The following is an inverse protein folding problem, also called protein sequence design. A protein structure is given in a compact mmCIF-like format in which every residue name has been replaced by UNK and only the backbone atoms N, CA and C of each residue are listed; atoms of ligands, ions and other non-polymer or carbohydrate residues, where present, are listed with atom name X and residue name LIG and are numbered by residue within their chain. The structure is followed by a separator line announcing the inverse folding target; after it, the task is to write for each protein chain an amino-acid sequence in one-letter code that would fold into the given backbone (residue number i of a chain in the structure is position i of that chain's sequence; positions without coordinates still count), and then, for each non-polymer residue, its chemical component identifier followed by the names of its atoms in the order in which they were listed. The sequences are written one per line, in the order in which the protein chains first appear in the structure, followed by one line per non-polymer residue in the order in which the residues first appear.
data_IF_657418305709
#
_entry.id   IF_657418305709
#
_cell.length_a   1.000
_cell.length_b   1.000
_cell.length_c   1.000
_cell.angle_alpha   90.00
_cell.angle_beta   90.00
_cell.angle_gamma   90.00
#
_symmetry.space_group_name_H-M   'P 1'
#
loop_
_entity.id
_entity.type
_entity.pdbx_description
1 polymer ?
#
# COMPACT_ATOMS: atom_id res chain seq x y z
N UNK A 1 -41.32 6.19 10.88
CA UNK A 1 -40.41 5.97 10.90
C UNK A 1 -39.26 6.58 9.78
N UNK A 2 -39.20 5.98 8.68
CA UNK A 2 -39.01 5.84 6.97
C UNK A 2 -39.23 7.35 6.34
N UNK A 3 -40.68 7.03 6.32
CA UNK A 3 -41.53 8.68 6.31
C UNK A 3 -41.12 9.73 6.74
N UNK A 4 -41.31 9.83 7.88
CA UNK A 4 -41.22 10.71 9.29
C UNK A 4 -39.41 11.22 8.89
N UNK A 5 -38.56 10.24 9.11
CA UNK A 5 -36.81 10.76 8.88
C UNK A 5 -37.06 11.22 7.13
N UNK A 6 -37.58 11.25 5.98
CA UNK A 6 -37.66 11.95 5.16
C UNK A 6 -38.44 13.42 5.36
N UNK A 7 -39.44 13.19 6.01
CA UNK A 7 -40.05 14.47 6.29
C UNK A 7 -39.14 15.47 6.78
N UNK A 8 -38.29 14.63 7.63
CA UNK A 8 -37.56 15.85 8.74
C UNK A 8 -36.38 16.11 7.86
N UNK A 9 -36.22 15.48 6.73
CA UNK A 9 -35.20 15.70 5.78
C UNK A 9 -35.41 17.04 4.90
N UNK A 10 -36.88 16.54 4.64
CA UNK A 10 -37.29 17.96 3.53
C UNK A 10 -37.20 18.99 4.12
N UNK A 11 -37.87 19.39 5.91
CA UNK A 11 -37.94 20.36 5.74
C UNK A 11 -36.80 20.94 6.51
N UNK A 12 -35.47 20.15 6.71
CA UNK A 12 -34.37 20.98 7.34
C UNK A 12 -33.71 21.50 5.54
N UNK A 13 -34.26 20.42 4.88
CA UNK A 13 -33.75 21.44 3.63
C UNK A 13 -34.04 22.37 2.94
N UNK A 14 -35.40 22.72 3.72
CA UNK A 14 -35.97 23.94 3.45
C UNK A 14 -35.72 24.93 4.33
N UNK A 15 -35.56 25.19 5.76
CA UNK A 15 -35.48 26.06 6.80
C UNK A 15 -33.91 25.85 6.97
N UNK A 16 -32.81 25.27 6.99
CA UNK A 16 -31.53 25.80 6.60
C UNK A 16 -30.80 25.97 5.41
N UNK A 17 -31.74 26.24 4.49
CA UNK A 17 -31.08 27.03 3.48
C UNK A 17 -31.16 28.80 3.82
N UNK A 18 -29.48 29.14 3.56
CA UNK A 18 -29.54 30.05 4.12
C UNK A 18 -28.58 30.71 2.72
N UNK A 19 -28.78 32.31 2.26
CA UNK A 19 -28.21 32.88 1.23
C UNK A 19 -26.75 33.44 1.60
N UNK A 20 -25.46 32.73 1.18
CA UNK A 20 -24.77 33.00 1.26
C UNK A 20 -24.26 34.93 0.39
N UNK A 21 -24.05 35.69 1.23
CA UNK A 21 -24.45 37.23 1.40
C UNK A 21 -22.99 38.07 1.07
N UNK A 22 -21.84 37.40 1.28
CA UNK A 22 -20.61 37.41 0.71
C UNK A 22 -20.28 36.79 -0.38
N UNK A 23 -20.24 37.72 -1.44
CA UNK A 23 -20.34 36.92 -3.20
C UNK A 23 -18.65 37.59 -3.38
N UNK A 24 -17.99 38.16 -2.86
CA UNK A 24 -16.65 37.99 -3.39
C UNK A 24 -15.81 37.13 -4.11
N UNK A 25 -15.82 36.99 -5.31
CA UNK A 25 -15.32 36.22 -6.31
C UNK A 25 -13.87 36.97 -6.57
N UNK A 26 -12.98 36.18 -6.30
CA UNK A 26 -11.61 36.34 -6.47
C UNK A 26 -10.34 37.31 -6.30
N UNK A 27 -11.11 37.84 -4.51
CA UNK A 27 -10.14 38.45 -3.95
C UNK A 27 -9.01 38.36 -3.16
N UNK A 28 -7.97 37.62 -3.69
CA UNK A 28 -6.98 36.95 -3.30
C UNK A 28 -6.56 35.66 -4.07
N UNK A 29 -7.01 35.37 -5.02
CA UNK A 29 -6.65 34.22 -6.08
C UNK A 29 -5.43 35.02 -6.98
N UNK A 30 -3.84 34.78 -6.90
CA UNK A 30 -3.44 34.75 -7.25
C UNK A 30 -4.09 34.09 -9.20
N UNK A 31 -3.72 35.00 -10.62
CA UNK A 31 -4.16 34.54 -11.81
C UNK A 31 -3.77 32.99 -11.88
N UNK A 32 -4.87 32.18 -11.77
CA UNK A 32 -4.47 30.62 -11.87
C UNK A 32 -3.84 30.71 -13.61
N UNK A 33 -2.53 30.64 -13.52
CA UNK A 33 -1.83 30.02 -14.96
C UNK A 33 -2.76 29.57 -15.60
N UNK A 34 -3.13 29.83 -16.65
CA UNK A 34 -4.04 29.38 -18.21
C UNK A 34 -3.77 27.11 -18.48
N UNK A 35 -2.67 27.13 -17.67
CA UNK A 35 -2.14 25.72 -17.48
C UNK A 35 -3.06 24.73 -16.58
N UNK A 36 -4.31 23.95 -16.63
CA UNK A 36 -4.59 23.30 -16.23
C UNK A 36 -3.63 22.26 -15.52
N UNK A 37 -3.24 22.01 -14.45
CA UNK A 37 -2.22 21.09 -13.84
C UNK A 37 -2.52 19.70 -14.20
N UNK A 38 -1.54 19.14 -15.55
CA UNK A 38 -1.76 17.77 -15.88
C UNK A 38 -2.01 16.99 -14.97
N UNK A 39 -2.85 16.35 -14.93
CA UNK A 39 -3.27 15.23 -13.88
C UNK A 39 -2.03 14.14 -14.41
N UNK A 40 -1.30 13.70 -12.68
CA UNK A 40 -0.30 12.92 -12.56
C UNK A 40 -0.59 11.60 -12.51
N UNK A 41 0.22 10.80 -13.95
CA UNK A 41 0.17 9.56 -13.95
C UNK A 41 -0.28 8.81 -12.89
N UNK A 42 -1.16 7.83 -12.91
CA UNK A 42 -1.61 7.02 -11.92
C UNK A 42 -0.23 5.99 -11.15
N UNK A 43 -0.15 6.22 -10.29
CA UNK A 43 1.04 5.68 -9.57
C UNK A 43 1.32 4.19 -10.11
N UNK A 44 0.16 3.39 -10.05
CA UNK A 44 0.15 2.06 -10.70
C UNK A 44 1.06 1.82 -12.17
N UNK A 45 0.93 2.85 -12.73
CA UNK A 45 1.15 2.90 -14.30
C UNK A 45 2.79 3.70 -14.41
N UNK A 46 3.30 4.09 -13.92
CA UNK A 46 4.51 4.80 -13.74
C UNK A 46 5.69 3.48 -13.90
N UNK A 47 5.13 2.19 -13.15
CA UNK A 47 6.37 1.23 -13.41
C UNK A 47 5.62 -0.13 -14.59
N UNK A 48 4.96 0.41 -15.26
CA UNK A 48 4.43 -0.22 -16.60
C UNK A 48 4.81 0.07 -17.78
N UNK A 49 6.07 -0.89 -17.76
CA UNK A 49 7.30 -0.77 -19.61
C UNK A 49 6.03 -0.31 -20.57
N UNK A 50 6.83 1.01 -21.50
CA UNK A 50 5.87 1.38 -22.71
C UNK A 50 5.77 0.02 -23.29
N UNK A 51 4.04 -0.17 -24.26
CA UNK A 51 4.23 -1.07 -25.09
C UNK A 51 4.87 -1.11 -26.46
N UNK A 52 5.71 -1.93 -27.30
CA UNK A 52 5.99 -1.84 -28.41
C UNK A 52 4.93 -1.26 -29.01
N UNK A 53 3.61 -1.74 -29.19
CA UNK A 53 2.78 -1.46 -29.98
C UNK A 53 1.97 -0.29 -29.52
N UNK A 54 1.67 0.62 -29.93
CA UNK A 54 0.80 1.97 -29.80
C UNK A 54 -0.75 2.26 -29.32
N UNK A 55 -0.94 0.47 -30.07
CA UNK A 55 -2.12 0.36 -30.17
C UNK A 55 -2.54 -0.70 -28.80
N UNK A 56 -1.42 -1.15 -27.87
CA UNK A 56 -1.52 -1.40 -26.77
C UNK A 56 -0.99 -1.02 -25.74
N UNK A 57 -0.31 0.71 -26.23
CA UNK A 57 0.29 1.01 -25.06
C UNK A 57 -0.76 2.32 -24.45
N UNK A 58 -0.35 1.78 -22.79
CA UNK A 58 -1.61 2.46 -21.70
C UNK A 58 -0.82 3.77 -21.56
N UNK A 59 0.24 4.01 -21.71
CA UNK A 59 0.97 5.22 -21.62
C UNK A 59 -0.09 6.49 -22.86
N UNK A 60 -0.37 5.98 -23.56
CA UNK A 60 -0.68 7.04 -25.06
C UNK A 60 -1.77 6.66 -24.43
N UNK A 61 -2.53 5.70 -24.20
CA UNK A 61 -4.03 5.76 -23.82
C UNK A 61 -4.47 6.70 -22.81
N UNK A 62 -3.63 6.61 -21.56
CA UNK A 62 -4.08 7.66 -20.46
C UNK A 62 -3.80 8.83 -21.21
N UNK A 63 -2.34 9.23 -22.02
CA UNK A 63 -2.79 10.81 -22.26
C UNK A 63 -3.42 11.23 -23.15
N UNK A 64 -3.67 10.59 -24.23
CA UNK A 64 -4.73 10.88 -24.85
C UNK A 64 -6.54 10.62 -24.83
N UNK A 65 -6.86 9.52 -23.57
CA UNK A 65 -8.55 9.14 -23.90
C UNK A 65 -8.54 9.09 -21.81
N UNK A 66 -7.68 8.55 -21.38
CA UNK A 66 -7.79 7.82 -20.19
C UNK A 66 -8.06 9.63 -19.09
N UNK A 67 -7.26 10.56 -19.49
CA UNK A 67 -6.63 11.41 -18.54
C UNK A 67 -8.20 12.58 -18.75
N UNK A 68 -8.77 12.81 -19.89
CA UNK A 68 -9.72 13.23 -20.78
C UNK A 68 -10.96 12.78 -19.79
N UNK A 69 -11.08 11.69 -19.93
CA UNK A 69 -12.52 10.65 -19.19
C UNK A 69 -12.62 11.05 -17.67
N UNK A 70 -11.26 10.81 -17.17
CA UNK A 70 -11.51 10.90 -15.43
C UNK A 70 -11.75 12.24 -15.03
N UNK A 71 -11.04 13.36 -16.08
CA UNK A 71 -11.85 15.11 -15.97
C UNK A 71 -12.90 14.78 -16.60
N UNK A 72 -14.12 14.15 -16.88
CA UNK A 72 -15.33 14.44 -17.28
C UNK A 72 -15.18 15.04 -18.74
N UNK A 73 -14.19 15.60 -19.34
CA UNK A 73 -13.87 15.88 -21.03
C UNK A 73 -13.79 14.61 -21.97
N UNK A 74 -14.90 13.94 -21.73
CA UNK A 74 -14.97 12.51 -22.80
C UNK A 74 -15.04 13.50 -24.20
N UNK A 75 -15.52 14.25 -24.30
CA UNK A 75 -16.47 14.93 -25.68
C UNK A 75 -14.98 15.59 -26.09
N UNK A 76 -13.90 16.36 -25.27
CA UNK A 76 -12.43 16.99 -25.87
C UNK A 76 -11.18 15.40 -26.58
N UNK A 77 -11.47 15.05 -26.42
CA UNK A 77 -10.73 13.27 -27.52
C UNK A 77 -10.79 13.69 -28.64
N UNK A 78 -9.51 14.12 -29.39
CA UNK A 78 -9.05 14.30 -30.93
C UNK A 78 -9.70 12.98 -31.27
N UNK A 79 -10.15 12.84 -32.79
CA UNK A 79 -10.74 11.67 -33.84
C UNK A 79 -8.97 11.47 -33.96
N UNK A 80 -8.59 10.88 -33.12
CA UNK A 80 -7.29 9.80 -33.55
C UNK A 80 -8.01 8.14 -34.22
N UNK A 81 -6.80 7.65 -35.32
CA UNK A 81 -6.99 6.44 -35.62
C UNK A 81 -7.40 5.57 -34.44
N UNK A 82 -6.64 5.57 -33.01
CA UNK A 82 -6.95 4.13 -31.85
C UNK A 82 -8.32 4.69 -31.60
N UNK A 83 -9.00 5.86 -31.20
CA UNK A 83 -10.56 6.19 -31.02
C UNK A 83 -11.39 5.73 -31.80
N UNK A 84 -11.13 5.95 -33.35
CA UNK A 84 -11.93 5.68 -34.51
C UNK A 84 -11.62 4.15 -34.39
N UNK A 85 -10.89 3.62 -34.35
CA UNK A 85 -11.06 1.79 -33.99
C UNK A 85 -11.63 1.69 -32.66
N UNK A 86 -12.30 2.37 -31.89
CA UNK A 86 -12.61 1.91 -30.61
C UNK A 86 -11.76 1.18 -29.75
N UNK A 87 -10.39 0.90 -29.73
CA UNK A 87 -9.34 0.28 -28.96
C UNK A 87 -8.75 0.62 -28.03
N UNK A 88 -8.69 -0.37 -26.36
CA UNK A 88 -8.77 -0.20 -25.15
C UNK A 88 -7.80 -0.96 -24.79
N UNK A 89 -6.05 -0.96 -24.52
CA UNK A 89 -5.34 -1.31 -24.09
C UNK A 89 -5.57 -1.71 -22.98
N UNK A 90 -4.95 -3.38 -22.31
CA UNK A 90 -5.28 -4.17 -21.29
C UNK A 90 -5.46 -3.00 -20.07
N UNK A 91 -5.78 -3.45 -18.75
CA UNK A 91 -5.03 -2.86 -17.21
C UNK A 91 -5.48 -1.22 -17.52
N UNK A 92 -6.20 -0.85 -18.43
CA UNK A 92 -7.24 0.49 -18.38
C UNK A 92 -7.87 0.58 -16.91
N UNK A 93 -8.14 -0.16 -16.05
CA UNK A 93 -9.07 -0.29 -14.59
C UNK A 93 -7.81 0.53 -13.57
N UNK A 94 -6.39 0.73 -13.95
CA UNK A 94 -6.08 1.07 -12.90
C UNK A 94 -5.97 2.74 -13.01
N UNK A 95 -6.46 3.18 -13.68
CA UNK A 95 -6.81 4.70 -14.18
C UNK A 95 -7.41 5.47 -13.05
N UNK A 96 -8.50 4.33 -12.38
CA UNK A 96 -9.60 4.72 -11.35
C UNK A 96 -9.05 4.38 -9.79
N UNK A 97 -8.75 5.65 -9.34
CA UNK A 97 -8.64 5.53 -7.64
C UNK A 97 -9.92 5.07 -6.74
N UNK A 98 -10.38 4.13 -6.20
CA UNK A 98 -11.45 3.87 -5.15
C UNK A 98 -11.38 4.24 -3.82
N UNK A 99 -10.43 5.32 -3.42
CA UNK A 99 -10.45 5.59 -2.28
C UNK A 99 -11.80 7.11 -2.22
N UNK A 100 -11.90 7.65 -2.98
CA UNK A 100 -13.27 8.81 -2.91
C UNK A 100 -14.45 7.57 -2.93
N UNK A 101 -14.60 6.61 -3.20
CA UNK A 101 -16.48 5.94 -3.06
C UNK A 101 -16.38 5.47 -1.58
N UNK A 102 -15.20 4.96 -1.02
CA UNK A 102 -15.63 4.07 0.59
C UNK A 102 -15.40 4.73 1.60
N UNK A 103 -16.37 4.60 2.49
CA UNK A 103 -16.28 5.16 3.66
C UNK A 103 -15.20 4.11 4.59
N UNK A 104 -15.00 2.86 4.60
CA UNK A 104 -14.15 2.12 5.33
C UNK A 104 -13.21 1.29 4.65
N UNK A 105 -12.03 0.42 5.23
CA UNK A 105 -11.28 -0.08 4.56
C UNK A 105 -11.00 -1.20 5.76
N UNK A 106 -10.74 -2.60 5.78
CA UNK A 106 -10.18 -3.48 6.15
C UNK A 106 -8.90 -2.73 6.59
N UNK A 107 -8.35 -3.14 7.97
CA UNK A 107 -7.25 -2.94 8.84
C UNK A 107 -6.86 -4.35 9.27
N UNK A 108 -5.39 -4.94 8.54
CA UNK A 108 -4.93 -6.23 9.00
C UNK A 108 -4.17 -6.09 10.50
N UNK A 109 -4.46 -7.72 11.29
CA UNK A 109 -3.63 -7.34 12.18
C UNK A 109 -2.93 -8.76 12.35
N UNK A 110 -1.67 -8.72 11.72
CA UNK A 110 -0.61 -9.60 11.49
C UNK A 110 -0.70 -11.07 12.59
N UNK A 111 -0.40 -10.62 13.42
CA UNK A 111 -0.64 -11.75 14.57
C UNK A 111 -1.51 -12.79 14.76
N UNK A 112 -2.48 -11.94 14.36
CA UNK A 112 -4.28 -13.02 13.79
C UNK A 112 -3.83 -13.85 12.68
N UNK A 113 -2.91 -13.63 11.91
CA UNK A 113 -3.14 -13.79 10.50
C UNK A 113 -2.65 -15.64 10.44
N UNK A 114 -3.57 -16.67 9.73
CA UNK A 114 -3.02 -18.24 9.82
C UNK A 114 -2.46 -17.97 8.78
N UNK A 115 -2.81 -16.73 7.69
CA UNK A 115 -2.14 -17.44 6.13
C UNK A 115 -2.96 -18.40 5.13
N UNK A 116 -4.58 -18.46 5.62
CA UNK A 116 -5.27 -19.51 5.01
C UNK A 116 -5.94 -18.82 3.67
N UNK A 117 -5.79 -17.84 3.59
CA UNK A 117 -5.86 -16.96 2.03
C UNK A 117 -7.13 -16.78 1.35
N UNK A 118 -8.46 -17.08 2.42
CA UNK A 118 -9.86 -16.90 2.14
C UNK A 118 -10.24 -15.16 1.76
N UNK A 119 -9.26 -14.36 2.24
CA UNK A 119 -9.45 -12.66 2.54
C UNK A 119 -9.29 -12.71 0.70
N UNK A 120 -8.30 -12.94 0.36
CA UNK A 120 -7.82 -12.87 -0.92
C UNK A 120 -8.24 -13.22 -2.33
N UNK A 121 -8.67 -14.87 -1.61
CA UNK A 121 -9.62 -14.83 -2.86
C UNK A 121 -11.11 -14.99 -2.72
N UNK A 122 -11.55 -14.26 -2.00
CA UNK A 122 -12.93 -13.57 -1.66
C UNK A 122 -12.82 -12.45 -2.39
N UNK A 123 -11.83 -11.92 -2.22
CA UNK A 123 -11.85 -10.21 -3.03
C UNK A 123 -12.26 -9.78 -4.02
N UNK A 124 -13.50 -9.08 -4.55
CA UNK A 124 -13.66 -9.13 -5.90
C UNK A 124 -12.91 -8.04 -6.77
N UNK A 125 -12.58 -7.67 -5.91
CA UNK A 125 -11.04 -6.98 -7.22
C UNK A 125 -9.86 -7.19 -7.24
N UNK A 126 -9.17 -8.08 -6.15
CA UNK A 126 -7.83 -8.31 -6.31
C UNK A 126 -7.23 -7.22 -5.05
N UNK A 127 -7.58 -6.85 -4.32
CA UNK A 127 -7.48 -5.02 -3.62
C UNK A 127 -6.46 -5.75 -2.34
N UNK A 128 -5.95 -7.02 -1.97
CA UNK A 128 -5.56 -7.43 -1.07
C UNK A 128 -4.63 -8.69 -1.27
N UNK A 129 -3.80 -8.63 -1.88
CA UNK A 129 -2.62 -9.63 -2.28
C UNK A 129 -1.84 -10.34 -0.80
N UNK A 130 -1.88 -11.49 -0.83
CA UNK A 130 -1.00 -12.17 0.08
C UNK A 130 0.55 -12.17 -0.52
N UNK A 131 1.74 -11.80 -0.03
CA UNK A 131 3.09 -12.16 -0.06
C UNK A 131 3.86 -12.52 0.91
N UNK A 132 4.98 -13.57 0.19
CA UNK A 132 6.03 -14.30 1.33
C UNK A 132 7.16 -13.83 1.05
N UNK A 133 8.02 -13.08 1.98
CA UNK A 133 9.16 -12.59 1.73
C UNK A 133 10.52 -13.23 2.42
N UNK A 134 11.50 -13.59 2.41
CA UNK A 134 12.58 -13.85 3.26
C UNK A 134 12.82 -12.28 3.83
N UNK A 135 13.46 -12.92 4.99
CA UNK A 135 14.00 -11.91 5.96
C UNK A 135 15.80 -11.31 5.23
N UNK A 136 16.05 -11.92 4.38
CA UNK A 136 17.17 -11.43 3.74
C UNK A 136 16.36 -10.24 3.26
N UNK A 137 15.60 -10.54 2.22
CA UNK A 137 15.07 -9.65 1.04
C UNK A 137 14.22 -8.59 1.14
N UNK A 138 13.32 -8.87 2.44
CA UNK A 138 13.17 -7.32 3.37
C UNK A 138 13.94 -6.09 3.59
N UNK A 139 15.17 -6.80 4.21
CA UNK A 139 16.27 -5.83 4.90
C UNK A 139 16.84 -5.15 3.93
N UNK A 140 17.21 -6.37 2.55
CA UNK A 140 17.53 -5.64 1.61
C UNK A 140 17.27 -4.48 0.78
N UNK A 141 15.69 -5.11 0.78
CA UNK A 141 14.58 -3.84 0.14
C UNK A 141 14.42 -2.68 0.91
N UNK A 142 14.56 -2.74 2.24
CA UNK A 142 14.99 -1.67 2.94
C UNK A 142 16.22 -0.81 2.79
N UNK A 143 17.63 -1.77 2.69
CA UNK A 143 19.04 -1.05 2.44
C UNK A 143 18.62 -0.08 0.98
N UNK A 144 17.68 -0.78 -0.26
CA UNK A 144 17.98 -0.05 -1.19
C UNK A 144 17.38 1.02 -1.24
N UNK A 145 16.01 0.97 -0.40
CA UNK A 145 15.25 2.46 -0.39
C UNK A 145 16.27 3.56 0.12
N UNK A 146 16.70 3.34 1.37
CA UNK A 146 17.36 4.16 2.24
C UNK A 146 18.65 4.67 1.39
N UNK A 147 19.46 4.05 0.35
CA UNK A 147 20.36 4.42 -0.23
C UNK A 147 19.94 5.10 -1.63
N UNK A 148 19.00 4.95 -1.73
CA UNK A 148 17.85 5.83 -2.99
C UNK A 148 17.78 7.48 -2.55
N UNK A 149 17.16 7.17 -1.43
CA UNK A 149 16.75 8.86 -0.66
C UNK A 149 18.06 9.51 0.28
N UNK A 150 19.13 8.63 0.32
CA UNK A 150 20.38 9.13 0.92
C UNK A 150 21.55 8.78 0.14
N UNK A 151 22.30 10.14 0.28
CA UNK A 151 23.66 10.03 -0.74
C UNK A 151 24.81 9.37 -0.12
N UNK A 152 24.94 9.35 1.20
CA UNK A 152 26.01 8.48 1.68
C UNK A 152 24.90 7.16 3.11
N UNK A 153 25.57 6.21 2.46
CA UNK A 153 25.56 4.39 3.12
C UNK A 153 27.01 4.05 3.48
N UNK A 154 27.44 3.91 4.07
CA UNK A 154 28.54 3.27 4.12
C UNK A 154 28.51 2.18 5.60
N UNK A 155 27.44 2.25 6.29
CA UNK A 155 27.71 1.28 7.94
C UNK A 155 26.41 -0.03 7.60
N UNK A 156 25.22 0.70 7.15
CA UNK A 156 23.96 0.01 7.31
C UNK A 156 24.14 -1.16 6.40
N UNK A 157 24.90 -1.70 5.29
CA UNK A 157 24.44 -2.72 4.92
C UNK A 157 25.30 -4.07 5.16
N UNK A 158 26.69 -3.52 5.92
CA UNK A 158 27.17 -4.45 6.74
C UNK A 158 26.41 -4.72 8.09
N UNK A 159 25.86 -3.57 8.48
CA UNK A 159 24.95 -4.11 9.83
C UNK A 159 23.86 -5.22 9.88
N UNK A 160 22.92 -4.47 8.77
CA UNK A 160 22.04 -5.24 8.58
C UNK A 160 21.90 -6.47 8.26
N UNK A 161 23.02 -7.17 7.55
CA UNK A 161 23.64 -8.43 7.49
C UNK A 161 24.22 -8.96 8.81
N UNK A 162 24.77 -8.16 10.02
CA UNK A 162 24.98 -8.85 10.95
C UNK A 162 23.79 -8.84 11.96
N UNK A 163 22.97 -8.27 11.98
CA UNK A 163 21.60 -8.13 12.63
C UNK A 163 20.77 -9.09 12.20
N UNK A 164 20.73 -9.67 10.81
CA UNK A 164 20.06 -10.25 10.95
C UNK A 164 19.84 -11.90 11.45
N UNK A 165 21.01 -12.26 11.79
CA UNK A 165 20.72 -13.61 12.65
C UNK A 165 20.67 -13.17 14.05
N UNK A 166 20.33 -12.31 14.97
CA UNK A 166 19.80 -11.58 15.92
C UNK A 166 17.94 -11.62 15.55
N UNK A 167 17.70 -10.96 14.29
CA UNK A 167 15.71 -11.25 14.56
C UNK A 167 15.57 -12.33 13.95
N UNK A 168 16.44 -13.18 13.61
CA UNK A 168 16.29 -14.67 13.45
C UNK A 168 15.84 -15.41 14.94
N UNK A 169 16.69 -15.20 15.82
CA UNK A 169 16.39 -15.22 17.38
C UNK A 169 15.06 -14.53 17.75
N UNK A 170 15.03 -14.00 17.70
CA UNK A 170 13.54 -12.94 18.43
C UNK A 170 12.38 -13.69 17.88
N UNK A 171 12.71 -14.08 17.10
CA UNK A 171 11.49 -14.50 16.05
C UNK A 171 11.17 -15.78 16.22
N UNK A 172 11.98 -16.48 16.94
CA UNK A 172 12.21 -18.24 17.84
C UNK A 172 11.30 -18.14 19.23
N UNK A 173 11.46 -16.58 19.74
CA UNK A 173 11.11 -16.60 21.06
C UNK A 173 9.72 -16.26 21.26
N UNK A 174 9.37 -15.37 19.92
CA UNK A 174 7.89 -14.63 19.44
C UNK A 174 6.58 -15.55 20.16
N UNK A 175 6.53 -16.41 20.15
CA UNK A 175 5.33 -17.37 20.45
C UNK A 175 5.04 -17.26 22.28
N UNK A 176 5.91 -16.55 22.85
CA UNK A 176 5.22 -16.29 24.44
C UNK A 176 4.92 -14.73 24.56
N UNK A 177 5.03 -13.72 24.20
CA UNK A 177 5.09 -12.51 24.13
C UNK A 177 3.65 -11.47 23.43
N UNK A 178 3.45 -11.89 22.24
CA UNK A 178 2.46 -11.16 21.83
C UNK A 178 3.23 -10.18 21.17
N UNK A 179 4.50 -10.12 20.48
CA UNK A 179 4.99 -8.84 19.79
C UNK A 179 4.58 -8.89 18.24
N UNK A 180 4.70 -7.56 17.96
CA UNK A 180 4.39 -7.96 16.29
C UNK A 180 6.36 -8.06 15.92
N UNK A 181 5.96 -8.78 14.26
CA UNK A 181 7.30 -9.18 13.67
C UNK A 181 8.04 -7.70 13.32
N UNK A 182 6.96 -6.56 13.43
CA UNK A 182 7.82 -5.14 13.36
C UNK A 182 8.48 -4.94 14.59
N UNK A 183 7.81 -4.56 15.45
CA UNK A 183 8.88 -5.03 16.72
C UNK A 183 9.82 -5.19 17.17
N UNK A 184 9.74 -7.02 16.54
CA UNK A 184 11.13 -7.54 17.08
C UNK A 184 12.25 -7.18 15.90
N UNK A 185 12.12 -6.63 15.11
CA UNK A 185 12.86 -5.94 13.89
C UNK A 185 13.12 -4.79 14.84
N UNK A 186 12.39 -3.29 15.28
CA UNK A 186 12.82 -2.77 16.19
C UNK A 186 13.51 -2.98 17.27
N UNK A 187 13.39 -3.75 18.25
CA UNK A 187 13.99 -4.26 19.22
C UNK A 187 15.79 -4.56 18.57
N UNK A 188 15.82 -5.53 17.89
CA UNK A 188 16.98 -6.06 17.18
C UNK A 188 17.85 -4.71 16.81
N UNK A 189 17.33 -3.56 16.20
CA UNK A 189 17.94 -2.66 15.91
C UNK A 189 18.53 -1.50 16.96
N UNK A 190 17.48 -1.55 18.03
CA UNK A 190 17.92 -1.02 19.52
C UNK A 190 19.37 -1.55 19.98
N UNK A 191 19.38 -2.68 19.98
CA UNK A 191 20.59 -3.61 20.87
C UNK A 191 21.69 -3.40 19.62
N UNK A 192 21.43 -3.83 18.54
CA UNK A 192 22.75 -3.42 17.31
C UNK A 192 23.26 -2.50 17.42
N UNK A 193 22.42 -1.11 18.12
CA UNK A 193 22.66 0.21 17.74
C UNK A 193 23.65 0.31 19.48
N UNK A 194 22.94 0.19 20.50
CA UNK A 194 23.58 -0.02 21.42
C UNK A 194 24.86 -0.61 21.60
N UNK A 195 25.02 -1.95 21.19
CA UNK A 195 26.52 -2.34 21.33
C UNK A 195 27.49 -2.26 20.22
N UNK A 196 27.02 -1.32 18.95
CA UNK A 196 27.95 -1.19 17.47
C UNK A 196 28.22 0.47 17.55
N UNK A 197 27.39 1.36 17.55
CA UNK A 197 27.72 2.27 18.01
C UNK A 197 28.79 3.12 18.50
N UNK A 198 29.55 3.68 18.35
CA UNK A 198 31.15 3.95 18.04
C UNK A 198 31.19 5.27 17.86
N UNK A 199 30.09 6.36 17.79
CA UNK A 199 29.81 7.73 16.96
C UNK A 199 30.01 7.84 15.57
N UNK A 200 30.09 6.51 15.03
CA UNK A 200 30.67 7.08 13.51
C UNK A 200 29.35 6.93 12.28
N UNK A 201 28.15 7.63 13.13
CA UNK A 201 27.29 7.79 12.26
C UNK A 201 26.29 6.86 12.29
N UNK A 202 26.37 5.24 12.25
CA UNK A 202 25.80 3.96 12.29
C UNK A 202 24.31 4.42 12.85
N UNK A 203 23.91 4.74 14.28
CA UNK A 203 22.86 5.07 14.73
C UNK A 203 21.52 6.22 13.44
N UNK A 204 22.75 6.83 12.80
CA UNK A 204 21.90 7.93 12.47
C UNK A 204 21.26 7.15 11.18
N UNK A 205 22.45 6.57 10.39
CA UNK A 205 21.73 5.08 9.28
C UNK A 205 20.73 4.01 9.32
N UNK A 206 20.86 3.86 10.50
CA UNK A 206 19.48 2.84 11.29
C UNK A 206 18.49 3.75 11.24
N UNK A 207 18.27 4.63 11.67
CA UNK A 207 17.35 5.36 12.14
C UNK A 207 16.86 5.85 10.85
N UNK A 208 17.63 5.76 9.58
CA UNK A 208 16.89 6.16 8.48
C UNK A 208 16.18 5.02 7.92
N UNK A 209 17.03 3.77 8.42
CA UNK A 209 16.57 2.45 7.97
C UNK A 209 14.98 2.16 8.90
N UNK A 210 14.84 2.54 10.05
CA UNK A 210 13.44 2.36 10.88
C UNK A 210 12.30 3.48 10.44
N UNK A 211 12.61 4.78 9.56
CA UNK A 211 11.57 5.25 8.70
C UNK A 211 11.62 5.08 7.35
N UNK A 212 11.96 3.94 6.71
CA UNK A 212 12.32 3.48 5.01
C UNK A 212 11.44 1.80 5.79
N UNK A 213 11.43 1.30 6.73
CA UNK A 213 10.59 0.29 7.19
C UNK A 213 9.48 0.37 7.15
N UNK A 214 8.86 1.59 8.27
CA UNK A 214 7.61 2.14 8.67
C UNK A 214 7.40 0.83 9.73
N UNK A 215 5.68 1.14 9.51
CA UNK A 215 4.92 0.70 10.26
C UNK A 215 4.36 -0.95 9.54
N UNK A 216 5.34 -1.22 8.39
CA UNK A 216 4.47 -2.51 7.60
C UNK A 216 4.55 -3.46 8.75
N UNK A 217 3.52 -4.56 8.27
CA UNK A 217 3.34 -5.35 9.02
C UNK A 217 3.79 -6.79 8.73
N UNK A 218 4.70 -7.62 9.15
CA UNK A 218 4.46 -8.71 8.99
C UNK A 218 3.97 -10.06 9.78
N UNK A 219 3.53 -11.54 9.29
CA UNK A 219 3.31 -12.51 10.43
C UNK A 219 4.32 -13.29 10.26
N UNK A 220 4.42 -14.16 11.11
CA UNK A 220 4.82 -15.78 11.31
C UNK A 220 3.93 -16.30 11.61
N UNK A 221 3.62 -17.31 10.27
CA UNK A 221 2.59 -18.16 9.65
C UNK A 221 2.99 -19.17 10.12
N UNK A 222 2.06 -20.53 10.53
CA UNK A 222 2.20 -21.89 10.54
C UNK A 222 3.04 -22.27 8.65
N UNK A 223 1.79 -22.26 8.15
CA UNK A 223 2.61 -22.78 6.75
C UNK A 223 3.87 -21.93 6.53
N UNK A 224 3.97 -20.88 6.90
CA UNK A 224 5.47 -19.97 5.94
C UNK A 224 6.25 -20.17 6.72
N UNK A 225 6.69 -19.99 7.91
CA UNK A 225 7.43 -19.69 9.25
C UNK A 225 7.39 -21.08 10.02
N UNK A 226 6.80 -21.26 10.62
CA UNK A 226 7.06 -22.63 11.69
C UNK A 226 7.19 -23.66 11.14
N UNK A 227 6.64 -24.49 9.68
CA UNK A 227 6.84 -25.62 9.37
C UNK A 227 8.43 -25.83 8.40
N UNK A 228 8.65 -24.45 7.78
CA UNK A 228 9.84 -24.62 7.24
C UNK A 228 11.32 -24.43 8.49
N UNK A 229 11.36 -23.83 9.30
CA UNK A 229 11.83 -23.87 10.66
C UNK A 229 11.86 -24.96 11.26
N UNK A 230 11.08 -25.51 11.38
CA UNK A 230 11.07 -26.89 11.67
C UNK A 230 11.63 -28.11 10.77
N UNK A 231 12.01 -27.45 9.69
CA UNK A 231 12.85 -28.57 8.72
C UNK A 231 14.04 -28.54 8.39
N UNK A 232 14.40 -27.14 7.92
CA UNK A 232 15.38 -26.26 7.98
C UNK A 232 15.90 -25.08 8.61
N UNK A 233 16.38 -25.09 10.11
CA UNK A 233 16.60 -23.36 10.78
C UNK A 233 17.10 -22.47 9.40
N UNK A 234 16.46 -21.07 9.95
CA UNK A 234 16.20 -20.21 8.76
C UNK A 234 15.72 -20.28 7.60
N UNK A 235 14.75 -20.86 7.08
CA UNK A 235 14.52 -21.04 5.85
C UNK A 235 12.55 -20.55 5.93
N UNK A 236 12.14 -20.46 6.89
CA UNK A 236 11.00 -19.39 7.45
C UNK A 236 10.95 -18.14 7.19
N UNK A 237 9.97 -17.74 6.19
CA UNK A 237 9.31 -16.85 5.64
C UNK A 237 8.11 -15.85 6.12
N UNK A 238 8.34 -14.67 5.47
CA UNK A 238 7.78 -13.69 6.57
C UNK A 238 6.47 -13.53 6.05
N UNK A 239 4.96 -13.97 6.24
CA UNK A 239 3.64 -13.83 5.04
C UNK A 239 2.98 -11.93 5.58
N UNK A 240 2.96 -11.07 4.75
CA UNK A 240 2.22 -10.17 4.70
C UNK A 240 1.00 -10.40 3.53
N UNK A 241 -0.30 -9.55 3.95
CA UNK A 241 -1.37 -9.03 3.13
C UNK A 241 -1.56 -7.52 2.98
N UNK A 242 -1.47 -6.70 1.94
CA UNK A 242 -1.25 -5.34 1.67
C UNK A 242 -2.64 -4.93 1.19
N UNK A 243 -3.23 -3.54 1.48
CA UNK A 243 -4.28 -3.45 1.21
C UNK A 243 -4.04 -2.16 -0.16
N UNK A 244 -4.42 -2.63 -1.38
CA UNK A 244 -4.25 -1.65 -2.10
C UNK A 244 -5.39 -0.28 -2.30
N UNK A 245 -4.61 0.57 -2.09
CA UNK A 245 -5.94 1.45 -1.58
C UNK A 245 -6.58 2.16 -2.76
N UNK A 246 -5.96 2.10 -3.89
CA UNK A 246 -6.38 2.43 -5.33
C UNK A 246 -7.78 1.82 -5.82
N UNK A 247 -7.41 0.37 -5.51
CA UNK A 247 -8.76 -0.39 -6.19
C UNK A 247 -9.63 -1.22 -4.80
N UNK A 248 -9.40 -1.14 -3.65
CA UNK A 248 -10.30 -1.58 -2.84
C UNK A 248 -11.49 -1.10 -2.19
N UNK A 249 -12.49 -1.45 -2.77
CA UNK A 249 -13.94 -0.72 -2.28
C UNK A 249 -14.80 -0.44 -1.14
N UNK A 250 -14.08 -1.13 -0.05
CA UNK A 250 -14.43 -1.38 1.27
C UNK A 250 -15.93 -2.08 1.60
N UNK A 251 -15.69 -3.24 0.50
CA UNK A 251 -17.04 -4.24 1.06
C UNK A 251 -17.04 -5.32 1.75
N UNK A 252 -16.08 -5.06 2.38
CA UNK A 252 -15.59 -6.35 3.79
C UNK A 252 -16.03 -7.32 3.90
N UNK A 253 -16.25 -7.99 2.51
CA UNK A 253 -16.16 -9.24 2.03
C UNK A 253 -14.81 -10.18 3.11
N UNK A 254 -13.49 -9.53 2.76
CA UNK A 254 -12.18 -10.24 3.21
C UNK A 254 -12.29 -9.92 5.03
N UNK A 255 -13.25 -9.41 5.32
CA UNK A 255 -13.85 -9.36 6.80
C UNK A 255 -14.77 -10.17 7.54
N UNK A 256 -15.55 -10.03 6.71
CA UNK A 256 -16.36 -11.30 7.01
C UNK A 256 -15.86 -12.89 6.67
N UNK A 257 -15.39 -13.51 5.82
CA UNK A 257 -14.67 -14.81 5.51
C UNK A 257 -13.92 -14.89 6.38
N UNK A 258 -13.01 -13.67 7.18
CA UNK A 258 -12.00 -13.99 8.18
C UNK A 258 -12.14 -14.65 9.68
N UNK A 259 -11.90 -15.87 9.71
CA UNK A 259 -12.63 -16.82 11.09
C UNK A 259 -11.42 -16.58 12.02
N UNK A 260 -10.23 -15.68 11.97
CA UNK A 260 -9.40 -15.50 13.20
C UNK A 260 -9.42 -13.96 13.52
N UNK A 261 -10.49 -13.34 13.33
CA UNK A 261 -10.09 -11.87 13.64
C UNK A 261 -8.90 -11.11 13.06
N UNK A 262 -8.38 -11.69 12.36
CA UNK A 262 -7.29 -11.00 11.28
C UNK A 262 -7.12 -9.63 10.62
N UNK A 263 -8.79 -9.29 10.33
CA UNK A 263 -9.31 -8.16 9.52
C UNK A 263 -10.32 -7.41 10.48
N UNK A 264 -10.02 -6.44 10.18
CA UNK A 264 -11.41 -5.52 10.71
C UNK A 264 -11.48 -4.42 9.81
N UNK A 265 -12.79 -3.75 10.09
CA UNK A 265 -13.59 -2.55 9.11
C UNK A 265 -12.69 -1.40 10.55
N UNK A 266 -12.13 -0.02 9.25
CA UNK A 266 -11.97 0.98 10.45
C UNK A 266 -12.65 2.09 9.06
N UNK A 267 -12.58 2.94 9.77
CA UNK A 267 -13.05 4.17 8.79
C UNK A 267 -12.12 4.68 8.49
N UNK A 268 -11.82 5.44 7.07
CA UNK A 268 -11.16 5.77 6.26
C UNK A 268 -10.99 7.46 6.70
N UNK A 269 -9.41 7.82 6.68
CA UNK A 269 -9.71 8.80 6.97
C UNK A 269 -8.45 9.31 6.12
N UNK A 270 -7.73 10.52 6.17
CA UNK A 270 -6.50 10.89 5.00
C UNK A 270 -5.58 10.95 5.66
N UNK A 271 -4.96 10.09 6.97
CA UNK A 271 -4.13 9.48 7.51
C UNK A 271 -4.40 8.01 6.93
N UNK A 272 -5.23 7.65 7.00
CA UNK A 272 -5.12 6.09 7.10
C UNK A 272 -5.12 5.55 5.08
N UNK A 273 -5.54 6.74 4.53
CA UNK A 273 -5.10 6.52 3.15
C UNK A 273 -3.92 6.46 2.81
N UNK A 274 -3.35 7.74 3.59
CA UNK A 274 -1.58 8.08 3.49
C UNK A 274 -0.64 6.61 3.56
N UNK A 275 -0.93 5.90 4.32
CA UNK A 275 -0.51 4.34 5.18
C UNK A 275 -0.89 3.40 4.56
N UNK A 276 -1.64 3.51 4.10
CA UNK A 276 -2.34 2.06 2.83
C UNK A 276 -1.65 2.64 1.73
N UNK A 277 -1.09 3.67 1.51
CA UNK A 277 -0.18 4.09 0.06
C UNK A 277 1.34 4.06 -0.18
N UNK A 278 1.81 4.38 1.27
CA UNK A 278 3.30 3.80 1.93
C UNK A 278 3.64 2.70 2.03
N UNK A 279 2.42 1.89 2.48
CA UNK A 279 2.40 0.34 2.63
C UNK A 279 2.70 -0.34 1.43
N UNK A 280 1.71 0.17 0.44
CA UNK A 280 1.24 -0.52 -0.68
C UNK A 280 2.95 0.12 -1.76
N UNK A 281 3.31 1.00 -1.56
CA UNK A 281 4.70 1.35 -2.23
C UNK A 281 5.90 0.63 -1.64
N UNK A 282 5.84 0.19 -0.60
CA UNK A 282 6.92 -0.71 -0.09
C UNK A 282 6.67 -2.04 0.01
N UNK A 283 5.18 -2.22 -0.05
CA UNK A 283 5.20 -3.66 -1.02
C UNK A 283 5.33 -4.03 -2.16
N UNK A 284 5.10 -3.00 -3.45
CA UNK A 284 5.68 -3.09 -4.56
C UNK A 284 7.55 -3.32 -4.93
N UNK A 285 7.86 -3.03 -3.71
CA UNK A 285 9.38 -2.94 -3.67
C UNK A 285 9.90 -3.85 -3.53
N UNK A 286 9.11 -4.72 -2.83
CA UNK A 286 9.58 -6.65 -2.12
C UNK A 286 9.73 -7.38 -3.37
N UNK A 287 10.52 -8.34 -3.47
CA UNK A 287 10.43 -9.15 -4.16
C UNK A 287 9.33 -10.13 -4.19
N UNK A 288 8.95 -11.24 -5.19
CA UNK A 288 8.05 -11.56 -5.45
C UNK A 288 8.12 -12.98 -4.69
N UNK A 289 7.24 -13.69 -4.44
CA UNK A 289 7.34 -14.96 -3.33
C UNK A 289 8.24 -15.88 -3.59
N UNK A 290 9.23 -16.51 -3.29
CA UNK A 290 10.17 -17.80 -3.78
C UNK A 290 9.50 -18.35 -4.40
N UNK A 291 9.63 -19.40 -4.93
CA UNK A 291 8.79 -20.80 -5.22
C UNK A 291 8.56 -21.42 -4.77
N UNK A 292 9.65 -22.14 -3.47
CA UNK A 292 9.70 -22.57 -2.26
C UNK A 292 8.55 -22.65 -1.19
N UNK A 293 8.14 -21.72 -1.40
CA UNK A 293 6.89 -20.92 -0.72
C UNK A 293 5.35 -21.54 -1.37
N UNK A 294 5.42 -21.88 -2.63
CA UNK A 294 4.69 -21.86 -3.42
C UNK A 294 3.86 -23.09 -2.83
N UNK A 295 2.50 -23.23 -2.70
CA UNK A 295 2.14 -24.68 -2.04
C UNK A 295 0.42 -25.18 -2.98
N UNK A 296 0.79 -24.63 -3.95
CA UNK A 296 0.13 -25.46 -5.37
C UNK A 296 1.40 -24.79 -6.78
#
# INVERSE_FOLDING_TARGET
RVVDDNMRVVKRGFDEVHEITNKVLGAGHEEKKNGEALLPIPTMMKAIPKSESNLSDIHRFWDQTGNFYLRGMGNDNLTDPFIGLSVMPAVSSLFRDMTGIRFEHPEWISNNCTACGNCYAICPDTAIPGLVSELSDVLDTVVKRVKKNHEKVEYLPKAVRQMESRVRGLFKESNKNGATVNHLIQDAIDEYISENDNGNGLAQEMEWFREELGDFQFALTRPYFDLPEKDQPNSGGLFSITINPTTCKGCMECVEVCPDDALRPITQTEDSVARLRNEWEFWLDLPNTPAKYNRI
#
